data_IF_782505805911
#
_entry.id   IF_782505805911
#
_cell.length_a   1.000
_cell.length_b   1.000
_cell.length_c   1.000
_cell.angle_alpha   90.00
_cell.angle_beta   90.00
_cell.angle_gamma   90.00
#
_symmetry.space_group_name_H-M   'P 1'
#
loop_
_entity.id
_entity.type
_entity.pdbx_description
1 polymer ?
#
# COMPACT_ATOMS: atom_id res chain seq x y z
N UNK A 1 34.76 4.12 13.23
CA UNK A 1 34.58 4.90 13.87
C UNK A 1 33.80 5.67 14.45
N UNK A 2 34.12 6.03 15.72
CA UNK A 2 33.11 7.06 16.52
C UNK A 2 31.80 7.79 15.52
N UNK A 3 32.18 7.91 14.44
CA UNK A 3 31.69 8.54 13.53
C UNK A 3 30.24 8.12 13.23
N UNK A 4 30.71 6.63 13.16
CA UNK A 4 29.60 5.46 12.97
C UNK A 4 28.75 4.95 13.33
N UNK A 5 28.68 5.74 15.25
CA UNK A 5 28.25 5.19 15.74
C UNK A 5 26.88 5.94 15.94
N UNK A 6 25.64 5.35 16.20
CA UNK A 6 24.59 6.19 16.46
C UNK A 6 24.27 6.98 17.98
N UNK A 7 24.11 8.36 17.83
CA UNK A 7 23.96 8.57 19.51
C UNK A 7 22.77 7.93 20.72
N UNK A 8 23.18 8.02 21.45
CA UNK A 8 22.11 7.19 22.80
C UNK A 8 21.49 6.24 22.10
N UNK A 9 21.93 4.84 21.39
CA UNK A 9 21.82 3.72 21.47
C UNK A 9 23.05 3.02 21.45
N UNK A 10 22.81 1.47 22.30
CA UNK A 10 23.77 0.74 22.06
C UNK A 10 23.76 -0.51 21.44
N UNK A 11 24.54 -1.77 21.08
CA UNK A 11 24.68 -2.72 20.77
C UNK A 11 23.47 -2.92 19.48
N UNK A 12 22.23 -3.43 19.51
CA UNK A 12 21.60 -4.22 18.11
C UNK A 12 20.81 -3.16 17.99
N UNK A 13 20.51 -2.37 19.28
CA UNK A 13 19.32 -1.79 19.32
C UNK A 13 18.95 -0.47 18.24
N UNK A 14 19.90 -0.03 17.67
CA UNK A 14 20.05 1.52 16.96
C UNK A 14 19.45 0.37 15.44
N UNK A 15 19.91 -0.61 15.04
CA UNK A 15 19.94 -1.26 13.95
C UNK A 15 18.48 -1.87 13.93
N UNK A 16 18.14 -2.79 14.57
CA UNK A 16 16.95 -2.98 15.16
C UNK A 16 15.40 -2.17 15.30
N UNK A 17 15.75 -0.88 15.98
CA UNK A 17 15.03 0.39 15.74
C UNK A 17 14.40 1.26 14.62
N UNK A 18 15.85 0.72 13.46
CA UNK A 18 15.66 1.81 11.95
C UNK A 18 14.88 0.48 11.04
N UNK A 19 15.39 -0.83 11.29
CA UNK A 19 14.28 -1.75 10.97
C UNK A 19 12.80 -1.84 11.18
N UNK A 20 12.37 -1.60 12.59
CA UNK A 20 11.15 -1.25 12.81
C UNK A 20 10.35 0.00 12.41
N UNK A 21 11.11 0.80 11.74
CA UNK A 21 10.55 1.97 11.63
C UNK A 21 10.71 2.00 9.79
N UNK A 22 11.89 1.13 9.15
CA UNK A 22 11.62 0.95 7.57
C UNK A 22 10.67 -0.18 7.44
N UNK A 23 9.88 -1.05 8.51
CA UNK A 23 9.12 -2.24 8.32
C UNK A 23 7.70 -1.49 8.00
N UNK A 24 7.17 -0.33 8.99
CA UNK A 24 6.11 0.21 9.51
C UNK A 24 5.79 1.44 7.93
N UNK A 25 6.89 2.26 7.72
CA UNK A 25 7.42 2.88 5.99
C UNK A 25 7.05 1.96 5.43
N UNK A 26 6.95 1.35 4.92
CA UNK A 26 6.87 0.04 4.25
C UNK A 26 5.23 -0.30 3.77
N UNK A 27 4.80 -0.28 5.15
CA UNK A 27 3.28 -0.57 4.67
C UNK A 27 2.95 0.65 3.76
N UNK A 28 2.97 1.31 4.22
CA UNK A 28 2.15 3.14 3.52
C UNK A 28 2.46 3.14 2.24
N UNK A 29 3.96 2.67 2.42
CA UNK A 29 4.23 2.16 0.48
C UNK A 29 3.55 1.19 -0.38
N UNK A 30 3.92 0.49 -0.11
CA UNK A 30 2.75 -0.69 -0.32
C UNK A 30 1.55 -0.48 -0.63
N UNK A 31 1.06 0.38 0.62
CA UNK A 31 -0.85 0.66 0.02
C UNK A 31 -0.88 1.92 -1.38
N UNK A 32 0.36 2.56 -1.39
CA UNK A 32 0.31 3.56 -2.02
C UNK A 32 0.41 2.89 -3.58
N UNK A 33 1.61 2.16 -3.71
CA UNK A 33 1.04 0.94 -4.64
C UNK A 33 -0.08 0.14 -5.29
N UNK A 34 -0.56 0.16 -4.07
CA UNK A 34 -2.11 -0.48 -4.77
C UNK A 34 -2.86 0.37 -5.04
N UNK A 35 -2.50 1.78 -4.19
CA UNK A 35 -3.91 2.66 -5.33
C UNK A 35 -3.86 2.55 -6.78
N UNK A 36 -2.30 2.75 -6.77
CA UNK A 36 -1.96 3.16 -8.39
C UNK A 36 -2.54 1.75 -9.13
N UNK A 37 -2.35 0.77 -9.25
CA UNK A 37 -2.96 -0.17 -9.67
C UNK A 37 -4.20 -0.33 -9.57
N UNK A 38 -5.41 0.21 -8.50
CA UNK A 38 -6.56 0.12 -8.31
C UNK A 38 -7.08 1.19 -9.74
N UNK A 39 -6.59 2.40 -9.39
CA UNK A 39 -6.79 3.59 -10.89
C UNK A 39 -6.10 3.28 -11.73
N UNK A 40 -5.30 2.31 -12.04
CA UNK A 40 -4.79 2.15 -13.34
C UNK A 40 -5.99 0.98 -13.96
N UNK A 41 -6.35 -0.20 -13.34
CA UNK A 41 -7.16 -0.96 -13.34
C UNK A 41 -8.58 0.14 -13.86
N UNK A 42 -9.01 0.52 -12.90
CA UNK A 42 -10.11 1.06 -13.24
C UNK A 42 -10.05 1.95 -14.70
N UNK A 43 -9.18 2.60 -15.09
CA UNK A 43 -8.51 3.73 -16.28
C UNK A 43 -9.04 2.99 -17.21
N UNK A 44 -8.04 1.21 -17.37
CA UNK A 44 -7.84 0.53 -17.77
C UNK A 44 -9.25 0.08 -19.17
N UNK A 45 -10.71 -0.40 -17.95
CA UNK A 45 -11.53 -1.10 -17.77
C UNK A 45 -12.50 0.00 -18.57
N UNK A 46 -12.41 1.14 -18.31
CA UNK A 46 -12.84 2.55 -18.74
C UNK A 46 -12.86 2.65 -20.13
N UNK A 47 -11.44 2.39 -20.58
CA UNK A 47 -10.97 2.98 -21.99
C UNK A 47 -11.42 1.28 -22.96
N UNK A 48 -10.94 0.33 -22.25
CA UNK A 48 -11.26 -0.97 -22.89
C UNK A 48 -12.42 -1.38 -23.23
N UNK A 49 -12.88 -1.67 -23.88
CA UNK A 49 -14.10 -2.43 -24.62
C UNK A 49 -14.02 -3.63 -24.87
N UNK A 50 -15.49 -3.94 -24.94
CA UNK A 50 -15.73 -5.26 -25.21
C UNK A 50 -17.38 -5.70 -25.26
N UNK A 51 -17.75 -6.45 -26.39
CA UNK A 51 -19.31 -6.25 -26.66
C UNK A 51 -19.77 -5.09 -26.82
N UNK A 52 -19.06 -4.09 -27.19
CA UNK A 52 -19.60 -2.80 -27.33
C UNK A 52 -19.85 -1.91 -26.52
N UNK A 53 -19.18 -2.15 -25.04
CA UNK A 53 -18.66 -1.70 -23.99
C UNK A 53 -17.72 -1.72 -23.31
N UNK A 54 -17.24 -0.81 -22.22
CA UNK A 54 -16.47 -0.48 -21.54
C UNK A 54 -16.50 -2.11 -20.55
N UNK A 55 -15.19 -2.54 -20.42
CA UNK A 55 -15.21 -3.64 -19.65
C UNK A 55 -15.56 -3.22 -17.93
N UNK A 56 -15.61 -2.22 -17.49
CA UNK A 56 -15.18 -1.35 -16.61
C UNK A 56 -17.38 -1.45 -16.18
N UNK A 57 -18.33 -1.61 -17.11
CA UNK A 57 -19.50 -1.74 -17.14
C UNK A 57 -19.96 -3.74 -16.63
N UNK A 58 -19.31 -4.36 -16.71
CA UNK A 58 -19.52 -5.77 -16.34
C UNK A 58 -19.29 -5.88 -14.74
N UNK A 59 -20.30 -6.28 -13.95
CA UNK A 59 -20.12 -7.11 -13.05
C UNK A 59 -19.14 -7.96 -12.45
N UNK A 60 -18.31 -8.93 -13.39
CA UNK A 60 -17.05 -9.43 -12.75
C UNK A 60 -16.27 -8.28 -12.65
N UNK A 61 -16.07 -7.35 -13.47
CA UNK A 61 -15.19 -6.14 -12.97
C UNK A 61 -15.24 -5.71 -11.80
N UNK A 62 -16.49 -4.98 -12.19
CA UNK A 62 -16.79 -3.65 -10.93
C UNK A 62 -17.00 -4.65 -9.62
N UNK A 63 -16.65 -6.02 -9.46
CA UNK A 63 -16.47 -6.76 -8.27
C UNK A 63 -15.13 -7.07 -8.15
N UNK A 64 -14.20 -7.11 -9.04
CA UNK A 64 -12.74 -6.94 -8.52
C UNK A 64 -12.20 -5.45 -8.23
N UNK A 65 -12.76 -4.68 -8.38
CA UNK A 65 -12.66 -3.65 -8.18
C UNK A 65 -13.07 -3.38 -6.62
N UNK A 66 -14.32 -3.54 -6.61
CA UNK A 66 -14.85 -3.11 -5.24
C UNK A 66 -13.89 -3.91 -4.04
N UNK A 67 -13.90 -5.26 -4.07
CA UNK A 67 -12.73 -6.10 -3.43
C UNK A 67 -11.16 -5.19 -3.61
N UNK A 68 -10.95 -5.24 -4.34
CA UNK A 68 -9.76 -3.88 -4.27
C UNK A 68 -9.99 -2.91 -3.45
N UNK A 69 -10.63 -1.99 -3.81
CA UNK A 69 -10.55 -0.76 -2.87
C UNK A 69 -11.20 -1.65 -1.66
N UNK A 70 -12.09 -2.23 -0.95
CA UNK A 70 -12.29 -2.84 0.46
C UNK A 70 -10.78 -3.37 1.22
N UNK A 71 -10.34 -3.55 0.22
CA UNK A 71 -8.85 -4.37 0.86
C UNK A 71 -7.90 -3.01 1.02
N UNK A 72 -7.89 -2.07 0.38
CA UNK A 72 -6.79 -0.97 0.40
C UNK A 72 -7.09 -0.19 1.73
N UNK A 73 -8.24 -0.21 1.59
CA UNK A 73 -9.11 0.76 2.56
C UNK A 73 -8.76 0.33 4.02
N UNK A 74 -8.90 -1.16 4.25
CA UNK A 74 -8.43 -1.68 5.45
C UNK A 74 -7.18 -1.73 5.87
N UNK A 75 -6.35 -1.78 4.59
CA UNK A 75 -4.52 -1.69 4.43
C UNK A 75 -4.47 -1.08 5.55
N UNK A 76 -4.97 0.31 4.71
CA UNK A 76 -4.56 1.93 5.14
C UNK A 76 -5.24 2.22 6.85
N UNK A 77 -6.04 1.51 6.95
CA UNK A 77 -6.82 1.88 8.58
C UNK A 77 -5.79 0.98 9.13
N UNK A 78 -5.11 0.43 9.25
CA UNK A 78 -4.55 -1.17 9.64
C UNK A 78 -3.17 -0.30 10.11
N UNK A 79 -2.27 0.41 9.00
CA UNK A 79 -1.44 1.21 8.93
C UNK A 79 -1.15 2.45 10.00
N UNK A 80 -2.55 2.86 9.75
CA UNK A 80 -3.09 4.16 10.50
C UNK A 80 -2.72 3.59 12.07
N UNK A 81 -3.38 2.75 12.37
CA UNK A 81 -3.83 2.27 13.65
C UNK A 81 -2.42 1.81 14.11
N UNK A 82 -1.75 1.25 14.02
CA UNK A 82 0.20 1.36 13.89
C UNK A 82 0.77 1.90 14.58
N UNK A 83 0.49 3.06 13.16
CA UNK A 83 1.18 4.75 13.38
C UNK A 83 0.62 5.69 14.64
N UNK A 84 -0.63 5.07 15.56
CA UNK A 84 -1.08 5.80 16.59
C UNK A 84 -1.05 4.73 18.07
N UNK A 85 -0.10 3.40 17.56
CA UNK A 85 0.46 2.61 18.62
C UNK A 85 1.68 3.50 19.77
#
# INVERSE_FOLDING_TARGET
GEDALLPFVEGLKGPFGCLNRARYGISWGVMGAAEFCLHAARQYGLDRKQFGKPIAGTQLYQLKLANMLTEISLGLQASLRVGRL
#
